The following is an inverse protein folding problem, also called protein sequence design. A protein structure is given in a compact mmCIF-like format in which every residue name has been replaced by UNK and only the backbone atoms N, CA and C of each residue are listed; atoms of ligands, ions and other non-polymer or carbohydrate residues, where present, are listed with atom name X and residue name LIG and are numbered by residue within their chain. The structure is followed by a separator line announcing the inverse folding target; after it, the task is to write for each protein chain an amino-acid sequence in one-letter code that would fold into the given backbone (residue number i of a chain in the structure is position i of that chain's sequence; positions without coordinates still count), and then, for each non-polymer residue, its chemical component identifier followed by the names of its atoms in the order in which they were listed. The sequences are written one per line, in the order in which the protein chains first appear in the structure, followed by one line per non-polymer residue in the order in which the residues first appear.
data_IF_426388255074
#
_entry.id   IF_426388255074
#
_cell.length_a   1.000
_cell.length_b   1.000
_cell.length_c   1.000
_cell.angle_alpha   90.00
_cell.angle_beta   90.00
_cell.angle_gamma   90.00
#
_symmetry.space_group_name_H-M   'P 1'
#
loop_
_entity.id
_entity.type
_entity.pdbx_description
1 polymer ?
#
# COMPACT_ATOMS: atom_id res chain seq x y z
N UNK A 1 -7.51 6.45 42.13
CA UNK A 1 -7.33 6.05 40.48
C UNK A 1 -6.90 7.21 39.78
N UNK A 2 -5.42 7.50 40.52
CA UNK A 2 -4.03 7.71 39.66
C UNK A 2 -2.87 6.70 39.50
N UNK A 3 -3.11 7.05 37.81
CA UNK A 3 -1.78 6.57 37.15
C UNK A 3 -2.99 5.78 36.21
N UNK A 4 -4.44 6.04 35.71
CA UNK A 4 -4.32 5.01 34.37
C UNK A 4 -4.07 6.27 33.34
N UNK A 5 -3.75 6.10 32.57
CA UNK A 5 -3.52 6.32 31.02
C UNK A 5 -4.59 6.12 30.21
N UNK A 6 -5.36 6.77 29.87
CA UNK A 6 -6.29 6.91 28.82
C UNK A 6 -5.81 6.98 27.54
N UNK A 7 -5.61 6.22 26.54
CA UNK A 7 -5.66 6.78 24.84
C UNK A 7 -6.58 6.27 24.34
N UNK A 8 -6.88 7.29 23.35
CA UNK A 8 -7.94 7.44 22.26
C UNK A 8 -7.17 7.32 20.83
N UNK A 9 -7.90 6.67 20.09
CA UNK A 9 -7.55 5.95 18.51
C UNK A 9 -9.04 6.94 18.00
N UNK A 10 -8.51 8.51 16.92
CA UNK A 10 -9.23 8.96 16.65
C UNK A 10 -9.29 8.61 15.09
N UNK A 11 -8.26 8.25 14.19
CA UNK A 11 -8.49 7.06 13.12
C UNK A 11 -8.32 5.97 12.91
N UNK A 12 -8.93 5.29 11.95
CA UNK A 12 -8.14 4.02 11.86
C UNK A 12 -8.13 3.81 10.20
N UNK A 13 -8.24 4.96 8.82
CA UNK A 13 -8.06 5.16 7.67
C UNK A 13 -6.52 4.56 7.48
N UNK A 14 -6.53 3.88 6.29
CA UNK A 14 -5.06 4.35 5.82
C UNK A 14 -4.50 5.64 5.36
N UNK A 15 -3.46 5.95 5.54
CA UNK A 15 -3.40 7.47 5.48
C UNK A 15 -1.54 7.71 5.35
N UNK A 16 -1.53 8.90 4.95
CA UNK A 16 -0.26 9.28 4.99
C UNK A 16 -0.12 10.71 5.28
N UNK A 17 0.89 10.79 6.02
CA UNK A 17 1.74 12.21 6.95
C UNK A 17 2.25 13.16 5.78
N UNK A 18 1.75 14.10 5.24
CA UNK A 18 2.38 15.28 4.68
C UNK A 18 3.74 16.23 5.54
N UNK A 19 4.84 16.33 5.27
CA UNK A 19 5.21 16.91 5.73
C UNK A 19 5.63 18.44 5.11
N UNK A 20 5.24 19.58 5.73
CA UNK A 20 5.51 21.16 5.50
C UNK A 20 6.92 21.49 5.35
N UNK A 21 7.81 20.53 5.65
CA UNK A 21 9.22 21.52 5.40
C UNK A 21 9.75 21.71 6.93
N UNK A 22 8.77 22.12 7.92
CA UNK A 22 9.48 22.63 9.01
C UNK A 22 8.97 21.52 10.34
N UNK A 23 8.56 20.39 10.12
CA UNK A 23 8.51 19.42 11.18
C UNK A 23 6.96 19.19 11.55
N UNK A 24 6.15 20.32 10.63
CA UNK A 24 4.43 20.09 11.30
C UNK A 24 4.22 18.87 9.85
N UNK A 25 3.36 18.27 10.39
CA UNK A 25 2.69 17.34 9.48
C UNK A 25 1.41 16.99 9.85
N UNK A 26 0.69 16.44 8.14
CA UNK A 26 -0.90 16.90 8.38
C UNK A 26 -0.97 15.02 7.87
N UNK A 27 -1.91 15.13 8.72
CA UNK A 27 -2.95 13.03 8.15
C UNK A 27 -3.59 13.53 7.03
N UNK A 28 -3.38 12.52 6.12
CA UNK A 28 -4.55 13.05 5.05
C UNK A 28 -4.69 11.23 4.50
N UNK A 29 -5.98 10.91 5.02
CA UNK A 29 -6.30 9.81 3.75
C UNK A 29 -6.00 9.21 2.83
N UNK A 30 -5.93 8.02 2.54
CA UNK A 30 -5.49 7.49 1.36
C UNK A 30 -6.91 7.30 0.76
N UNK A 31 -6.90 7.12 -0.26
CA UNK A 31 -8.11 7.04 -1.44
C UNK A 31 -8.98 6.00 -1.18
N UNK A 32 -10.15 6.00 -1.30
CA UNK A 32 -11.29 5.05 -0.69
C UNK A 32 -10.63 3.46 -0.89
N UNK A 33 -10.02 3.01 -1.83
CA UNK A 33 -9.28 1.50 -2.68
C UNK A 33 -8.24 0.98 -1.65
N UNK A 34 -8.14 2.20 -1.38
CA UNK A 34 -6.69 1.86 -0.08
C UNK A 34 -7.22 1.01 1.09
N UNK A 35 -8.61 1.34 1.91
CA UNK A 35 -9.32 1.10 2.60
C UNK A 35 -9.73 -0.49 2.85
N UNK A 36 -9.99 -0.69 1.44
CA UNK A 36 -10.42 -2.12 1.31
C UNK A 36 -9.97 -3.15 2.32
N UNK A 37 -8.85 -3.33 2.95
CA UNK A 37 -7.86 -4.24 3.43
C UNK A 37 -6.38 -4.00 3.94
N UNK A 38 -6.02 -4.25 4.87
CA UNK A 38 -4.71 -4.03 5.71
C UNK A 38 -3.37 -4.31 4.91
N UNK A 39 -2.97 -3.23 4.17
CA UNK A 39 -1.43 -2.36 4.09
C UNK A 39 -0.75 -3.54 4.33
N UNK A 40 0.32 -4.21 3.95
CA UNK A 40 1.41 -4.45 4.62
C UNK A 40 2.72 -4.73 3.39
N UNK A 41 2.83 -4.40 2.32
CA UNK A 41 3.68 -3.86 1.32
C UNK A 41 3.72 -2.46 0.88
N UNK A 42 4.13 -1.61 0.93
CA UNK A 42 3.71 -0.49 0.44
C UNK A 42 5.17 -0.21 -0.76
N UNK A 43 5.31 0.28 -2.15
CA UNK A 43 6.65 0.47 -2.42
C UNK A 43 6.35 1.90 -3.32
N UNK A 44 7.06 2.86 -3.12
CA UNK A 44 7.12 3.59 -3.86
C UNK A 44 7.99 4.33 -4.84
N UNK A 45 8.01 4.42 -6.02
CA UNK A 45 8.34 5.29 -7.60
C UNK A 45 7.78 5.94 -8.35
N UNK A 46 8.30 6.35 -9.43
CA UNK A 46 7.54 6.71 -10.52
C UNK A 46 7.36 5.60 -11.48
N UNK A 47 6.65 4.98 -11.43
CA UNK A 47 5.83 4.05 -12.14
C UNK A 47 5.77 4.06 -13.43
N UNK A 48 5.13 4.91 -14.18
CA UNK A 48 4.87 5.52 -15.75
C UNK A 48 5.57 6.29 -16.14
N UNK A 49 6.79 6.50 -15.27
CA UNK A 49 7.53 7.54 -16.00
C UNK A 49 7.10 8.82 -16.34
N UNK A 50 6.17 9.34 -16.01
CA UNK A 50 5.68 10.89 -15.40
C UNK A 50 6.43 12.07 -15.02
N UNK A 51 7.67 11.11 -14.44
CA UNK A 51 8.59 12.50 -13.22
C UNK A 51 7.35 12.66 -12.08
N UNK A 52 6.21 12.01 -11.28
CA UNK A 52 5.55 12.35 -10.75
C UNK A 52 5.82 10.80 -9.51
N UNK A 53 5.86 10.81 -8.52
CA UNK A 53 5.94 9.69 -7.70
C UNK A 53 4.73 9.07 -7.30
N UNK A 54 4.39 7.29 -7.65
CA UNK A 54 3.68 6.65 -7.63
C UNK A 54 3.66 5.88 -6.44
N UNK A 55 2.41 4.87 -5.53
CA UNK A 55 2.04 4.22 -4.54
C UNK A 55 1.76 3.05 -5.14
N UNK A 56 2.28 1.61 -5.35
CA UNK A 56 2.05 0.20 -5.18
C UNK A 56 1.72 -0.15 -3.54
N UNK A 57 0.49 -0.41 -3.63
CA UNK A 57 -0.23 -1.20 -2.40
C UNK A 57 -0.48 -2.42 -2.15
N UNK A 58 -0.60 -3.43 -1.53
CA UNK A 58 -0.23 -4.87 -1.41
C UNK A 58 -0.49 -5.04 0.21
N UNK A 59 -1.28 -6.39 0.43
CA UNK A 59 -1.78 -6.08 1.67
C UNK A 59 -2.26 -7.78 1.78
N UNK A 60 -3.67 -7.34 2.60
CA UNK A 60 -4.68 -8.82 2.83
C UNK A 60 -3.76 -9.19 4.22
N UNK A 61 -5.70 -10.29 5.14
CA UNK A 61 -4.78 -10.43 6.84
C UNK A 61 -5.67 -11.82 6.30
N UNK A 62 -5.32 -13.22 6.65
CA UNK A 62 -5.99 -14.36 6.71
C UNK A 62 -6.29 -14.68 8.06
N UNK A 63 -5.06 -14.71 8.77
CA UNK A 63 -5.22 -14.80 10.36
C UNK A 63 -6.42 -14.17 11.24
N UNK A 64 -7.34 -13.89 11.02
CA UNK A 64 -7.92 -13.24 11.75
C UNK A 64 -8.47 -14.51 12.48
N UNK A 65 -10.05 -14.49 13.50
CA UNK A 65 -10.69 -15.06 14.43
C UNK A 65 -11.81 -15.56 13.48
N UNK A 66 -11.77 -16.92 12.78
CA UNK A 66 -12.85 -17.76 12.04
C UNK A 66 -14.09 -16.62 11.73
N UNK A 67 -14.75 -16.31 13.00
CA UNK A 67 -15.70 -15.30 13.22
C UNK A 67 -15.79 -14.14 12.58
N UNK A 68 -14.98 -13.77 12.30
CA UNK A 68 -15.01 -12.31 11.15
C UNK A 68 -14.21 -12.58 9.72
N UNK A 69 -13.83 -14.00 9.81
CA UNK A 69 -13.42 -14.18 8.11
C UNK A 69 -12.27 -13.76 7.99
N UNK A 70 -12.12 -13.42 6.28
CA UNK A 70 -10.38 -13.40 6.06
C UNK A 70 -10.76 -11.38 5.49
N UNK A 71 -9.69 -10.94 5.78
CA UNK A 71 -9.85 -9.52 4.80
C UNK A 71 -8.79 -9.81 3.61
N UNK A 72 -9.61 -10.06 2.49
CA UNK A 72 -8.95 -10.47 1.17
C UNK A 72 -9.36 -9.96 0.17
N UNK A 73 -9.94 -8.17 0.47
CA UNK A 73 -10.49 -7.51 -0.36
C UNK A 73 -9.50 -6.90 -1.31
N UNK A 74 -8.44 -6.65 -1.14
CA UNK A 74 -6.83 -6.24 -2.12
C UNK A 74 -6.23 -7.05 -2.74
N UNK A 75 -6.93 -6.74 -4.23
CA UNK A 75 -6.06 -7.41 -5.28
C UNK A 75 -4.16 -6.83 -5.81
N UNK A 76 -3.90 -5.59 -5.29
CA UNK A 76 -2.79 -4.98 -5.78
C UNK A 76 -3.65 -3.71 -6.09
N UNK A 77 -3.06 -2.63 -5.23
CA UNK A 77 -3.67 -0.88 -6.01
C UNK A 77 -2.30 -0.29 -6.12
N UNK A 78 -2.22 0.46 -7.33
CA UNK A 78 -1.47 1.51 -7.78
C UNK A 78 -2.29 3.20 -7.64
N UNK A 79 -1.74 3.75 -6.68
CA UNK A 79 -1.90 5.07 -6.71
C UNK A 79 -1.16 6.23 -7.47
N UNK A 80 -1.73 6.09 -8.02
CA UNK A 80 -0.64 7.57 -9.56
C UNK A 80 -0.68 8.95 -9.25
N UNK A 81 0.27 8.84 -8.42
CA UNK A 81 0.91 10.40 -8.11
C UNK A 81 0.51 11.43 -9.42
N UNK A 82 -0.15 12.94 -8.42
CA UNK A 82 -0.60 13.80 -9.80
C UNK A 82 0.32 14.90 -9.11
N UNK A 83 1.11 14.86 -8.34
CA UNK A 83 1.91 16.13 -7.58
C UNK A 83 1.20 15.93 -6.19
N UNK A 84 2.19 17.23 -5.56
CA UNK A 84 1.49 17.95 -4.35
C UNK A 84 1.11 17.09 -3.32
N UNK A 85 1.42 15.75 -3.26
CA UNK A 85 0.68 14.94 -2.57
C UNK A 85 -0.75 14.09 -2.51
N UNK A 86 -1.19 14.62 -4.14
CA UNK A 86 -2.56 13.92 -4.30
C UNK A 86 -2.58 12.91 -5.26
N UNK A 87 -3.19 11.68 -5.11
CA UNK A 87 -3.26 10.40 -5.35
C UNK A 87 -4.20 10.18 -6.23
N UNK A 88 -4.62 9.09 -7.03
CA UNK A 88 -5.59 8.56 -7.70
C UNK A 88 -5.40 7.27 -7.83
N UNK A 89 -6.64 6.18 -7.45
CA UNK A 89 -6.39 4.71 -7.45
C UNK A 89 -6.59 4.76 -8.98
N UNK A 90 -5.71 3.53 -9.35
CA UNK A 90 -5.47 3.16 -10.61
C UNK A 90 -6.00 1.87 -10.58
N UNK A 91 -6.78 1.10 -11.75
CA UNK A 91 -7.60 -0.05 -11.29
C UNK A 91 -6.04 -1.21 -12.26
N UNK A 92 -6.06 -2.60 -11.62
CA UNK A 92 -5.27 -3.27 -11.81
C UNK A 92 -5.46 -3.77 -13.40
N UNK A 93 -6.83 -3.42 -13.92
CA UNK A 93 -6.84 -3.49 -15.15
C UNK A 93 -5.43 -2.83 -16.81
N UNK A 94 -5.64 -1.20 -15.92
CA UNK A 94 -5.02 -0.47 -16.16
C UNK A 94 -3.18 -0.28 -16.23
N UNK A 95 -2.96 -0.83 -15.18
CA UNK A 95 -1.16 -1.09 -14.68
C UNK A 95 -1.25 -2.38 -15.10
N UNK A 96 -1.50 -3.90 -14.63
CA UNK A 96 -1.14 -4.99 -14.95
C UNK A 96 -0.70 -5.62 -13.36
N UNK A 97 -0.34 -4.31 -11.96
CA UNK A 97 -0.22 -4.63 -11.08
C UNK A 97 -1.84 -5.37 -10.25
N UNK A 98 -1.65 -6.94 -10.50
CA UNK A 98 -2.62 -7.43 -9.81
C UNK A 98 -2.08 -8.55 -8.74
N UNK A 99 -2.36 -8.82 -8.05
CA UNK A 99 -1.81 -9.88 -6.85
C UNK A 99 -3.00 -10.33 -5.71
N UNK A 100 -3.11 -11.67 -6.03
CA UNK A 100 -4.28 -12.63 -4.70
C UNK A 100 -3.18 -13.18 -3.47
N UNK A 101 -3.96 -13.34 -2.67
CA UNK A 101 -3.34 -14.02 -1.44
C UNK A 101 -2.86 -12.64 -0.10
N UNK A 102 -2.09 -13.07 0.58
CA UNK A 102 -1.89 -12.41 1.55
C UNK A 102 -0.82 -11.82 1.43
N UNK A 103 -0.06 -10.76 0.74
CA UNK A 103 1.19 -10.07 0.86
C UNK A 103 1.83 -10.04 2.28
N UNK A 104 2.92 -10.01 2.33
CA UNK A 104 3.32 -9.42 3.66
C UNK A 104 4.57 -8.55 3.18
N UNK A 105 5.32 -8.63 2.47
CA UNK A 105 6.08 -7.62 1.96
C UNK A 105 6.44 -7.56 0.45
N UNK A 106 6.73 -6.08 -0.01
CA UNK A 106 7.06 -5.83 -1.76
C UNK A 106 8.51 -5.25 -1.61
N UNK A 107 9.30 -5.23 -2.43
CA UNK A 107 10.38 -5.16 -2.87
C UNK A 107 10.64 -4.20 -3.85
N UNK A 108 11.27 -3.04 -4.30
CA UNK A 108 11.80 -3.34 -5.67
C UNK A 108 13.59 -3.46 -5.80
N UNK A 109 13.46 -4.39 -6.93
CA UNK A 109 14.77 -5.33 -6.79
C UNK A 109 15.12 -4.41 -8.31
N UNK A 110 16.30 -3.74 -8.38
CA UNK A 110 17.21 -3.20 -9.59
C UNK A 110 18.27 -4.38 -10.45
N UNK A 111 17.82 -4.59 -11.72
CA UNK A 111 18.73 -5.56 -12.27
C UNK A 111 19.11 -5.33 -13.62
N UNK A 112 20.16 -5.52 -13.97
CA UNK A 112 20.40 -5.53 -15.62
C UNK A 112 19.55 -5.51 -16.64
N UNK A 113 18.42 -6.20 -16.87
CA UNK A 113 17.32 -6.38 -17.46
C UNK A 113 16.18 -5.50 -17.02
N UNK A 114 16.27 -4.90 -16.24
CA UNK A 114 15.09 -3.49 -15.87
C UNK A 114 14.75 -3.77 -14.32
N UNK A 115 14.09 -2.82 -14.03
CA UNK A 115 13.56 -2.92 -12.64
C UNK A 115 11.80 -3.86 -12.30
N UNK A 116 12.34 -4.42 -11.31
CA UNK A 116 11.36 -5.71 -11.00
C UNK A 116 10.74 -5.40 -9.33
N UNK A 117 9.60 -5.27 -9.17
CA UNK A 117 8.82 -5.16 -8.00
C UNK A 117 8.67 -6.86 -7.65
N UNK A 118 9.13 -7.05 -6.58
CA UNK A 118 8.93 -9.20 -5.85
C UNK A 118 7.93 -8.77 -4.89
N UNK A 119 7.21 -9.69 -4.73
CA UNK A 119 6.18 -9.91 -3.40
C UNK A 119 6.28 -11.04 -2.85
N UNK A 120 6.89 -10.94 -1.74
CA UNK A 120 6.54 -11.77 -0.86
C UNK A 120 4.98 -12.19 0.18
N UNK A 121 4.77 -13.38 -0.11
CA UNK A 121 3.75 -13.45 0.05
C UNK A 121 3.47 -14.88 1.29
N UNK A 122 2.26 -14.81 1.92
CA UNK A 122 2.17 -16.05 3.63
C UNK A 122 1.81 -17.26 2.36
N UNK A 123 2.56 -18.11 2.82
CA UNK A 123 1.98 -19.55 2.36
C UNK A 123 2.24 -19.52 0.99
N UNK A 124 2.63 -18.73 0.46
CA UNK A 124 2.19 -18.87 -1.25
C UNK A 124 3.27 -18.36 -2.14
N UNK A 125 3.52 -18.90 -3.54
CA UNK A 125 4.53 -18.45 -4.19
C UNK A 125 4.87 -17.07 -4.50
N UNK A 126 6.10 -16.78 -4.05
CA UNK A 126 6.61 -15.17 -4.47
C UNK A 126 6.33 -14.70 -5.85
N UNK A 127 6.00 -13.47 -6.29
CA UNK A 127 5.16 -12.96 -7.51
C UNK A 127 6.15 -11.65 -7.95
N UNK A 128 6.60 -11.87 -8.94
CA UNK A 128 7.15 -10.72 -9.77
C UNK A 128 6.56 -10.33 -10.80
N UNK A 129 7.05 -8.64 -10.41
CA UNK A 129 6.29 -7.67 -11.60
C UNK A 129 7.70 -6.97 -12.91
N UNK A 130 7.77 -7.09 -13.60
CA UNK A 130 8.37 -5.95 -14.64
C UNK A 130 7.98 -4.68 -14.30
N UNK A 131 8.78 -3.48 -14.04
CA UNK A 131 8.36 -2.01 -14.75
C UNK A 131 8.86 -1.93 -15.56
N UNK A 132 8.15 -1.37 -16.67
CA UNK A 132 8.54 -1.20 -18.13
C UNK A 132 8.69 0.34 -18.01
#
# INVERSE_FOLDING_TARGET
RDGMLLRQITTTESAFLINDGKANFSLQALPYEAQFSPIRGIEVSDFDHDGKVDILLAGNFFDSLPEWGRFDAMYGLMLKGLGHGKFVAKRSKDTGFQTRGQVRKMAIVKSKGGNFVVLAKNNDKAQVFQVK
#
